data_IF_098261613699
#
_entry.id   IF_098261613699
#
_cell.length_a   1.000
_cell.length_b   1.000
_cell.length_c   1.000
_cell.angle_alpha   90.00
_cell.angle_beta   90.00
_cell.angle_gamma   90.00
#
_symmetry.space_group_name_H-M   'P 1'
#
loop_
_entity.id
_entity.type
_entity.pdbx_description
1 polymer ?
#
# COMPACT_ATOMS: atom_id res chain seq x y z
N UNK A 1 10.53 -89.90 5.34
CA UNK A 1 10.42 -90.00 4.09
C UNK A 1 10.43 -88.41 3.72
N UNK A 2 10.99 -87.84 3.12
CA UNK A 2 10.99 -86.70 2.46
C UNK A 2 10.35 -85.08 2.89
N UNK A 3 10.83 -83.97 3.26
CA UNK A 3 10.53 -82.58 3.05
C UNK A 3 9.72 -82.20 1.94
N UNK A 4 8.72 -81.32 2.58
CA UNK A 4 8.71 -79.84 1.36
C UNK A 4 7.97 -78.78 2.68
N UNK A 5 8.84 -77.31 2.52
CA UNK A 5 8.69 -76.14 2.75
C UNK A 5 7.31 -75.53 2.42
N UNK A 6 6.86 -74.52 3.16
CA UNK A 6 7.20 -73.36 3.19
C UNK A 6 6.77 -72.49 4.67
N UNK A 7 7.30 -71.59 4.36
CA UNK A 7 7.48 -70.30 5.42
C UNK A 7 6.55 -69.17 5.24
N UNK A 8 6.71 -68.30 5.85
CA UNK A 8 5.61 -66.51 6.17
C UNK A 8 4.56 -66.93 6.84
N UNK A 9 4.09 -66.18 7.86
CA UNK A 9 4.57 -65.10 8.42
C UNK A 9 4.40 -64.26 9.67
N UNK A 10 5.26 -64.45 10.68
CA UNK A 10 4.79 -63.15 11.82
C UNK A 10 3.83 -61.90 11.65
N UNK A 11 2.47 -62.30 12.15
CA UNK A 11 1.66 -60.84 12.10
C UNK A 11 1.19 -61.50 13.67
N UNK A 12 1.82 -60.36 14.78
CA UNK A 12 1.22 -60.61 16.01
C UNK A 12 2.18 -59.97 16.47
N UNK A 13 1.49 -58.53 17.68
CA UNK A 13 2.00 -58.05 18.62
C UNK A 13 2.57 -57.10 18.00
N UNK A 14 2.11 -55.51 17.70
CA UNK A 14 2.37 -54.40 18.58
C UNK A 14 1.13 -53.10 18.51
N UNK A 15 0.19 -53.58 19.46
CA UNK A 15 -0.99 -52.72 19.91
C UNK A 15 -0.13 -51.48 21.04
N UNK A 16 0.63 -50.73 20.89
CA UNK A 16 1.17 -49.66 21.73
C UNK A 16 -0.18 -48.42 21.51
N UNK A 17 -0.53 -48.05 22.47
CA UNK A 17 -0.99 -46.97 22.72
C UNK A 17 -0.72 -45.50 22.78
N UNK A 18 -0.18 -45.30 21.58
CA UNK A 18 0.16 -43.61 21.52
C UNK A 18 -1.60 -42.60 21.95
N UNK A 19 -1.12 -42.03 22.66
CA UNK A 19 -2.12 -41.36 23.76
C UNK A 19 -1.29 -39.61 22.90
N UNK A 20 -2.05 -39.58 22.20
CA UNK A 20 -1.77 -38.05 21.35
C UNK A 20 -2.58 -37.32 22.23
N UNK A 21 -1.34 -36.61 22.92
CA UNK A 21 -1.76 -34.84 23.66
C UNK A 21 -2.78 -34.35 22.19
N UNK A 22 -3.95 -33.82 22.45
CA UNK A 22 -4.97 -33.07 21.73
C UNK A 22 -4.16 -31.82 21.94
N UNK A 23 -3.52 -31.37 20.99
CA UNK A 23 -3.02 -30.14 20.42
C UNK A 23 -3.80 -29.27 20.66
N UNK A 24 -4.53 -28.34 20.87
CA UNK A 24 -5.12 -26.79 21.08
C UNK A 24 -4.10 -26.35 20.08
N UNK A 25 -4.69 -26.79 18.62
CA UNK A 25 -4.52 -25.51 17.94
C UNK A 25 -5.82 -24.27 17.96
N UNK A 26 -4.87 -23.88 18.16
CA UNK A 26 -5.29 -21.85 18.00
C UNK A 26 -5.73 -21.77 16.88
N UNK A 27 -6.53 -22.01 16.07
CA UNK A 27 -7.33 -21.35 15.07
C UNK A 27 -6.62 -19.93 15.48
N UNK A 28 -5.63 -19.62 15.07
CA UNK A 28 -5.32 -18.11 14.28
C UNK A 28 -6.23 -18.43 12.95
N UNK A 29 -7.75 -17.56 13.17
CA UNK A 29 -8.47 -17.17 12.23
C UNK A 29 -7.20 -16.20 11.80
N UNK A 30 -6.32 -16.27 10.41
CA UNK A 30 -5.81 -15.20 9.61
C UNK A 30 -6.98 -14.27 9.22
N UNK A 31 -6.88 -13.14 10.05
CA UNK A 31 -7.77 -11.69 9.83
C UNK A 31 -7.46 -11.23 8.47
N UNK A 32 -8.49 -11.26 7.60
CA UNK A 32 -8.94 -11.45 6.12
C UNK A 32 -9.10 -10.44 5.95
N UNK A 33 -7.79 -9.01 5.73
CA UNK A 33 -7.63 -7.78 5.74
C UNK A 33 -7.47 -7.13 3.98
N UNK A 34 -7.91 -6.27 3.83
CA UNK A 34 -8.16 -5.29 2.34
C UNK A 34 -7.98 -4.30 2.16
N UNK A 35 -7.26 -3.95 1.35
CA UNK A 35 -6.78 -2.25 0.86
C UNK A 35 -8.40 -1.71 0.26
N UNK A 36 -8.96 -0.62 0.43
CA UNK A 36 -9.38 0.57 -0.62
C UNK A 36 -8.73 1.51 -0.61
N UNK A 37 -8.39 2.40 -2.05
CA UNK A 37 -7.99 3.42 -2.06
C UNK A 37 -8.32 3.76 -3.27
N UNK A 38 -8.04 5.12 -3.64
CA UNK A 38 -8.39 5.56 -5.12
C UNK A 38 -7.61 5.32 -5.46
N UNK A 39 -7.33 5.55 -7.38
CA UNK A 39 -6.71 5.79 -8.37
C UNK A 39 -5.47 7.36 -8.08
N UNK A 40 -5.29 7.68 -7.44
CA UNK A 40 -4.38 8.88 -6.39
C UNK A 40 -3.02 8.04 -7.04
N UNK A 41 -2.23 8.37 -7.58
CA UNK A 41 -1.01 7.89 -7.92
C UNK A 41 -0.14 7.68 -6.61
N UNK A 42 0.06 8.62 -5.78
CA UNK A 42 0.89 8.49 -4.46
C UNK A 42 0.15 7.67 -3.35
N UNK A 43 -1.31 7.91 -3.02
CA UNK A 43 -1.92 6.69 -1.91
C UNK A 43 -1.71 5.06 -2.58
N UNK A 44 -2.32 5.47 -3.92
CA UNK A 44 -2.12 3.98 -4.76
C UNK A 44 -0.78 3.13 -4.94
N UNK A 45 -0.01 4.01 -4.69
CA UNK A 45 1.58 3.67 -5.28
C UNK A 45 1.87 2.76 -3.82
N UNK A 46 1.51 3.50 -2.36
CA UNK A 46 2.13 3.51 -1.26
C UNK A 46 0.85 2.27 -0.47
N UNK A 47 -0.58 2.15 -1.32
CA UNK A 47 -1.04 1.08 -0.49
C UNK A 47 -0.68 -0.07 -1.82
N UNK A 48 -0.10 -0.24 -2.72
CA UNK A 48 0.40 -1.22 -3.45
C UNK A 48 1.61 -2.14 -2.76
N UNK A 49 2.42 -1.11 -2.36
CA UNK A 49 4.21 -1.28 -1.37
C UNK A 49 3.34 -2.29 -0.29
N UNK A 50 2.15 -1.37 0.54
CA UNK A 50 1.23 -1.92 1.89
C UNK A 50 0.91 -3.74 1.30
N UNK A 51 0.28 -3.62 0.35
CA UNK A 51 -0.48 -5.06 -0.36
C UNK A 51 0.66 -5.79 -0.58
N UNK A 52 1.57 -5.82 -0.81
CA UNK A 52 2.87 -6.91 -1.68
C UNK A 52 3.63 -6.95 -0.53
N UNK A 53 3.67 -6.39 0.97
CA UNK A 53 4.25 -6.25 2.01
C UNK A 53 3.28 -7.27 2.51
N UNK A 54 2.44 -7.17 2.39
CA UNK A 54 1.36 -7.87 3.50
C UNK A 54 0.47 -9.29 2.86
N UNK A 55 0.44 -9.22 1.86
CA UNK A 55 -0.41 -9.86 0.94
C UNK A 55 -1.59 -9.41 0.93
N UNK A 56 -1.96 -8.36 0.99
CA UNK A 56 -3.44 -8.14 0.59
C UNK A 56 -3.93 -7.69 -0.58
N UNK A 57 -5.38 -7.90 -0.67
CA UNK A 57 -6.28 -7.69 -1.97
C UNK A 57 -6.21 -6.02 -2.08
N UNK A 58 -6.35 -5.46 -3.19
CA UNK A 58 -6.30 -3.78 -3.05
C UNK A 58 -7.68 -3.66 -3.89
N UNK A 59 -8.61 -2.93 -3.49
CA UNK A 59 -10.17 -2.84 -4.74
C UNK A 59 -9.47 -1.02 -4.64
N UNK A 60 -9.98 -0.43 -5.94
CA UNK A 60 -8.81 0.25 -6.46
C UNK A 60 -10.71 1.74 -6.92
N UNK A 61 -10.89 2.67 -6.65
CA UNK A 61 -11.67 3.39 -6.94
C UNK A 61 -11.25 5.05 -7.45
N UNK A 62 -12.09 4.78 -8.33
CA UNK A 62 -11.97 6.20 -9.21
C UNK A 62 -11.98 7.74 -8.10
N UNK A 63 -10.89 8.33 -8.27
CA UNK A 63 -10.72 9.87 -7.31
C UNK A 63 -11.46 10.03 -7.44
N UNK A 64 -12.32 10.49 -5.99
CA UNK A 64 -13.37 10.90 -5.49
C UNK A 64 -14.55 10.75 -6.14
N UNK A 65 -15.59 9.29 -6.72
CA UNK A 65 -16.09 9.10 -7.14
C UNK A 65 -16.48 8.00 -6.62
N UNK A 66 -17.56 8.32 -6.19
CA UNK A 66 -18.43 6.65 -5.25
C UNK A 66 -18.45 5.58 -6.33
N UNK A 67 -18.33 4.39 -6.19
CA UNK A 67 -18.92 3.36 -7.45
C UNK A 67 -19.36 2.21 -6.53
N UNK A 68 -20.82 1.71 -6.38
CA UNK A 68 -21.29 0.73 -5.52
C UNK A 68 -20.82 -0.68 -5.61
N UNK A 69 -20.44 -0.62 -7.38
CA UNK A 69 -19.86 -2.21 -7.76
C UNK A 69 -18.58 -2.25 -6.75
N UNK A 70 -17.76 -0.97 -6.47
CA UNK A 70 -16.68 -1.87 -5.69
C UNK A 70 -16.75 -2.08 -3.63
N UNK A 71 -17.45 -1.67 -3.70
CA UNK A 71 -18.60 -1.78 -2.45
C UNK A 71 -18.90 -3.66 -2.74
N UNK A 72 -19.52 -3.98 -3.74
CA UNK A 72 -19.88 -5.06 -3.63
C UNK A 72 -19.21 -6.07 -4.03
N UNK A 73 -18.06 -6.31 -5.01
CA UNK A 73 -16.58 -6.54 -4.93
C UNK A 73 -15.80 -6.87 -3.54
N UNK A 74 -15.65 -5.72 -2.89
CA UNK A 74 -15.27 -5.96 -1.31
C UNK A 74 -16.73 -6.83 -0.53
N UNK A 75 -17.54 -6.89 -0.66
CA UNK A 75 -18.28 -7.55 0.61
C UNK A 75 -18.14 -9.15 -0.55
N UNK A 76 -17.78 -9.68 -1.88
CA UNK A 76 -17.47 -10.68 -2.17
C UNK A 76 -16.26 -11.38 -1.73
N UNK A 77 -15.42 -10.49 -1.63
CA UNK A 77 -13.99 -11.07 -0.99
C UNK A 77 -13.96 -11.50 0.82
N UNK A 78 -15.19 -11.16 1.34
CA UNK A 78 -15.77 -11.27 2.80
C UNK A 78 -14.55 -10.98 3.77
N UNK A 79 -13.92 -9.94 3.43
CA UNK A 79 -12.90 -9.65 4.76
C UNK A 79 -13.35 -9.10 5.94
N UNK A 80 -12.60 -9.73 6.96
CA UNK A 80 -12.62 -9.39 8.14
C UNK A 80 -12.93 -7.91 9.01
N UNK A 81 -11.58 -7.02 8.00
CA UNK A 81 -11.50 -5.84 8.15
C UNK A 81 -11.15 -5.09 6.41
N UNK A 82 -11.25 -4.12 6.47
CA UNK A 82 -10.95 -2.63 5.34
C UNK A 82 -10.10 -1.88 5.73
N UNK A 83 -8.93 -1.49 5.45
CA UNK A 83 -8.00 -0.12 5.60
C UNK A 83 -8.46 0.61 4.47
N UNK A 84 -9.07 1.73 4.81
CA UNK A 84 -8.76 2.66 4.00
C UNK A 84 -7.87 3.63 3.54
N UNK A 85 -7.26 3.98 2.16
CA UNK A 85 -6.16 4.72 2.10
C UNK A 85 -6.38 5.96 1.55
N UNK A 86 -6.49 6.76 2.11
CA UNK A 86 -6.62 8.42 1.51
C UNK A 86 -7.99 9.08 2.30
N UNK A 87 -7.91 10.58 2.16
CA UNK A 87 -9.17 11.12 2.54
C UNK A 87 -10.01 11.58 2.11
N UNK A 88 -11.34 11.71 2.77
CA UNK A 88 -12.70 11.80 1.48
C UNK A 88 -12.95 12.11 0.49
N UNK A 89 -11.96 13.16 0.55
CA UNK A 89 -11.83 13.79 -0.92
C UNK A 89 -11.09 12.88 -1.98
N UNK A 90 -9.95 11.66 -1.58
CA UNK A 90 -9.72 10.93 -2.54
C UNK A 90 -10.51 9.58 -2.62
N UNK A 91 -11.24 8.80 -1.53
CA UNK A 91 -11.80 8.08 -1.39
C UNK A 91 -13.48 8.41 -0.77
N UNK A 92 -14.85 8.51 -1.48
CA UNK A 92 -15.79 9.15 -1.11
C UNK A 92 -16.25 8.44 0.79
N UNK A 93 -17.02 9.12 1.39
CA UNK A 93 -17.62 8.78 3.04
C UNK A 93 -18.93 7.58 2.36
N UNK A 94 -19.10 7.52 1.22
CA UNK A 94 -20.42 6.62 0.93
C UNK A 94 -19.70 5.32 1.17
N UNK A 95 -18.62 5.15 0.82
CA UNK A 95 -17.79 3.95 1.10
C UNK A 95 -17.78 3.24 2.70
N UNK A 96 -17.54 4.19 3.60
CA UNK A 96 -17.60 3.90 5.05
C UNK A 96 -19.51 3.67 5.53
N UNK A 97 -20.33 4.19 4.95
CA UNK A 97 -21.49 3.91 5.47
C UNK A 97 -22.04 2.61 4.61
N UNK A 98 -21.90 2.39 3.46
CA UNK A 98 -21.85 1.19 3.31
C UNK A 98 -21.32 0.12 4.00
N UNK A 99 -20.10 -0.32 4.48
CA UNK A 99 -19.32 -1.63 4.96
C UNK A 99 -19.59 -1.21 6.29
N UNK A 100 -20.43 -0.10 7.16
CA UNK A 100 -21.12 -0.49 8.11
C UNK A 100 -22.33 -0.59 8.09
N UNK A 101 -22.88 -0.52 7.05
CA UNK A 101 -24.61 -0.95 6.78
C UNK A 101 -24.06 -2.67 6.18
N UNK A 102 -22.58 -3.12 5.73
CA UNK A 102 -22.73 -4.40 5.26
C UNK A 102 -21.92 -5.40 7.00
N UNK A 103 -21.99 -4.19 8.07
CA UNK A 103 -20.98 -5.30 9.06
C UNK A 103 -19.86 -5.31 9.11
N UNK A 104 -19.27 -4.77 8.23
CA UNK A 104 -17.49 -4.79 8.00
C UNK A 104 -16.75 -4.01 8.80
N UNK A 105 -16.10 -4.48 9.37
CA UNK A 105 -14.92 -3.70 9.93
C UNK A 105 -14.01 -2.62 9.26
N UNK A 106 -14.03 -1.16 9.35
CA UNK A 106 -13.07 -0.66 8.95
C UNK A 106 -12.34 0.33 9.33
N UNK A 107 -11.16 0.94 8.89
CA UNK A 107 -10.34 2.07 9.46
C UNK A 107 -9.79 2.75 8.35
N UNK A 108 -10.02 4.00 8.68
CA UNK A 108 -9.56 5.05 7.46
C UNK A 108 -8.27 5.78 7.76
N UNK A 109 -6.96 5.54 7.21
CA UNK A 109 -5.74 5.98 7.40
C UNK A 109 -5.19 7.33 6.71
N UNK A 110 -5.15 8.77 7.23
CA UNK A 110 -5.19 9.23 5.91
C UNK A 110 -4.55 10.88 6.21
N UNK A 111 -4.07 11.36 5.63
CA UNK A 111 -3.60 13.26 6.15
C UNK A 111 -4.06 14.56 5.22
N UNK A 112 -3.90 15.88 5.42
CA UNK A 112 -4.48 16.60 4.69
C UNK A 112 -4.11 16.56 3.14
N UNK A 113 -2.85 16.08 3.03
CA UNK A 113 -2.44 15.62 1.35
C UNK A 113 -1.24 14.26 1.38
N UNK A 114 -1.15 14.18 0.56
CA UNK A 114 -0.07 13.02 0.09
C UNK A 114 1.23 12.70 0.93
N UNK A 115 2.10 13.29 1.34
CA UNK A 115 2.93 13.41 2.30
C UNK A 115 2.76 13.21 3.56
N UNK A 116 1.63 14.08 4.11
CA UNK A 116 0.57 13.67 5.47
C UNK A 116 0.00 11.80 5.67
N UNK A 117 -0.52 11.57 4.54
CA UNK A 117 -0.98 10.47 4.19
C UNK A 117 -0.22 9.32 4.50
N UNK A 118 1.35 9.65 3.42
CA UNK A 118 2.39 8.35 3.40
C UNK A 118 2.85 8.54 4.75
N UNK A 119 2.84 9.51 5.87
CA UNK A 119 3.68 9.15 6.62
C UNK A 119 2.37 8.42 8.00
N UNK A 120 1.10 8.70 7.80
CA UNK A 120 0.11 8.30 8.36
C UNK A 120 -0.23 6.83 8.27
N UNK A 121 -0.21 6.18 6.86
CA UNK A 121 0.45 4.69 6.78
C UNK A 121 1.48 4.66 7.20
N UNK A 122 2.46 4.97 7.20
CA UNK A 122 3.73 3.94 7.87
C UNK A 122 4.15 4.08 9.44
N UNK A 123 3.29 5.07 9.94
CA UNK A 123 2.97 4.90 11.65
C UNK A 123 2.30 4.11 11.66
N UNK A 124 1.05 3.91 10.76
CA UNK A 124 0.35 2.96 11.10
C UNK A 124 0.68 1.61 11.00
N UNK A 125 1.66 1.51 10.23
CA UNK A 125 2.25 0.15 9.60
C UNK A 125 3.38 -0.34 10.88
N UNK A 126 4.06 0.81 11.50
CA UNK A 126 5.13 0.81 12.80
C UNK A 126 3.92 0.38 13.66
N UNK A 127 2.93 0.76 14.10
CA UNK A 127 2.26 0.78 15.83
C UNK A 127 1.51 -0.78 15.47
N UNK A 128 1.03 -1.22 14.17
CA UNK A 128 0.32 -2.86 14.44
C UNK A 128 1.11 -4.23 13.40
N UNK A 129 1.98 -3.08 12.87
CA UNK A 129 2.93 -4.47 11.94
C UNK A 129 4.00 -4.15 11.49
N UNK A 130 4.95 -3.71 13.18
CA UNK A 130 5.89 -3.35 13.27
C UNK A 130 7.18 -4.53 12.27
N UNK A 131 7.37 -5.45 12.17
CA UNK A 131 7.87 -6.48 11.23
C UNK A 131 7.60 -6.25 10.15
N UNK A 132 6.91 -5.61 9.36
CA UNK A 132 7.15 -5.10 7.84
C UNK A 132 8.10 -4.07 7.40
N UNK A 133 8.30 -3.62 8.51
CA UNK A 133 8.86 -2.24 8.60
C UNK A 133 10.39 -2.82 9.54
N UNK A 134 10.50 -4.12 9.43
CA UNK A 134 11.98 -4.03 10.25
C UNK A 134 12.75 -4.61 9.02
N UNK A 135 14.09 -3.79 9.15
CA UNK A 135 14.96 -3.72 8.43
C UNK A 135 14.70 -3.54 6.61
N UNK A 136 13.95 -2.95 6.44
CA UNK A 136 13.55 -2.29 5.01
C UNK A 136 14.64 -1.66 4.72
N UNK A 137 14.39 -1.22 3.39
CA UNK A 137 15.34 -0.81 2.02
C UNK A 137 13.83 0.52 1.81
N UNK A 138 14.10 1.82 2.16
CA UNK A 138 13.01 3.06 1.75
C UNK A 138 14.01 3.89 0.31
N UNK A 139 12.77 3.72 -0.27
CA UNK A 139 12.87 4.96 -1.58
C UNK A 139 12.39 6.17 -0.78
N UNK A 140 13.16 7.30 -1.28
CA UNK A 140 12.40 8.78 -0.65
C UNK A 140 12.63 9.18 -2.34
N UNK A 141 11.47 9.81 -2.33
CA UNK A 141 11.18 10.38 -3.51
C UNK A 141 10.18 11.79 -3.42
N UNK A 142 10.05 12.74 -4.52
CA UNK A 142 9.17 13.53 -4.43
C UNK A 142 7.59 13.36 -4.40
N UNK A 143 6.65 13.64 -3.81
CA UNK A 143 5.36 12.68 -4.07
C UNK A 143 4.71 13.27 -5.21
N UNK A 144 4.70 14.08 -6.05
CA UNK A 144 4.37 14.49 -7.35
C UNK A 144 5.10 14.23 -8.40
N UNK A 145 6.45 13.79 -8.30
CA UNK A 145 7.07 13.24 -9.24
C UNK A 145 6.76 12.23 -9.72
N UNK A 146 6.23 12.02 -10.95
CA UNK A 146 5.50 11.04 -11.48
C UNK A 146 6.31 10.07 -12.21
N UNK A 147 7.74 10.42 -12.70
CA UNK A 147 8.94 9.67 -13.22
C UNK A 147 9.25 8.93 -11.89
N UNK A 148 9.71 9.40 -10.22
CA UNK A 148 9.87 8.59 -9.29
C UNK A 148 9.04 7.72 -8.81
N UNK A 149 7.91 7.85 -9.13
CA UNK A 149 6.65 7.18 -8.86
C UNK A 149 6.14 5.83 -9.33
N UNK A 150 6.64 5.98 -10.89
CA UNK A 150 6.70 5.37 -11.52
C UNK A 150 7.95 3.95 -11.36
N UNK A 151 8.74 4.65 -10.75
CA UNK A 151 10.29 3.65 -10.60
C UNK A 151 9.80 3.04 -9.40
N UNK A 152 9.20 3.75 -8.03
CA UNK A 152 9.12 2.87 -7.00
C UNK A 152 8.30 1.61 -7.24
N UNK A 153 7.02 1.82 -8.28
CA UNK A 153 6.02 1.06 -8.06
C UNK A 153 6.65 -0.28 -8.48
N UNK A 154 8.09 -0.89 -9.17
CA UNK A 154 8.77 -1.81 -9.56
C UNK A 154 9.48 -2.03 -8.94
N UNK A 155 9.50 -1.27 -7.48
CA UNK A 155 11.07 -1.62 -6.54
C UNK A 155 10.68 -2.52 -5.21
N UNK A 156 10.81 -3.19 -4.89
CA UNK A 156 10.79 -3.58 -3.55
C UNK A 156 10.84 -2.85 -2.28
N UNK A 157 10.21 -1.61 -2.06
CA UNK A 157 10.75 -0.61 -1.11
C UNK A 157 9.49 -0.12 -0.80
N UNK A 158 9.28 0.54 0.61
CA UNK A 158 8.24 1.65 1.36
C UNK A 158 8.46 2.97 0.71
N UNK A 159 7.90 3.80 0.23
CA UNK A 159 8.27 5.16 -0.23
C UNK A 159 7.89 6.28 1.00
N UNK A 160 8.94 6.84 1.31
CA UNK A 160 8.77 8.17 1.78
C UNK A 160 8.51 9.42 0.73
N UNK A 161 7.57 9.73 1.04
CA UNK A 161 7.36 11.03 -0.13
C UNK A 161 7.70 12.82 0.52
N UNK A 162 8.30 13.26 -0.04
CA UNK A 162 9.15 14.67 0.45
C UNK A 162 8.26 15.29 -0.74
N UNK A 163 8.35 16.79 0.05
CA UNK A 163 8.56 18.00 -0.57
C UNK A 163 9.30 19.04 -0.01
N UNK A 164 9.42 19.69 -0.69
CA UNK A 164 10.48 21.20 -0.11
C UNK A 164 10.16 21.72 1.08
N UNK A 165 8.70 21.68 1.00
CA UNK A 165 8.21 22.03 2.83
C UNK A 165 7.66 21.21 3.57
N UNK A 166 7.81 20.18 3.26
CA UNK A 166 7.44 18.91 4.05
C UNK A 166 8.49 17.59 4.24
N UNK A 167 9.88 18.06 5.49
CA UNK A 167 10.43 17.23 5.54
C UNK A 167 10.86 16.81 7.04
N UNK A 168 9.98 17.20 7.75
CA UNK A 168 10.48 17.03 9.34
C UNK A 168 10.09 15.51 9.87
N UNK A 169 8.45 15.23 9.33
CA UNK A 169 8.04 14.30 9.95
C UNK A 169 8.46 12.96 8.73
N UNK A 170 8.92 13.35 7.67
CA UNK A 170 9.74 12.40 6.87
C UNK A 170 11.19 12.11 6.99
N UNK A 171 11.82 12.93 8.26
CA UNK A 171 12.56 12.53 8.81
C UNK A 171 12.82 11.93 10.15
N UNK A 172 11.65 12.10 10.60
CA UNK A 172 10.93 11.88 11.84
C UNK A 172 11.15 10.12 11.73
N UNK A 173 10.04 9.79 11.15
CA UNK A 173 9.61 8.66 10.22
C UNK A 173 10.80 7.63 10.26
N UNK A 174 11.58 8.39 9.44
CA UNK A 174 13.09 7.06 9.19
C UNK A 174 13.55 6.96 9.74
N UNK A 175 13.91 7.84 11.21
CA UNK A 175 14.29 7.78 12.35
C UNK A 175 13.99 6.28 13.19
N UNK A 176 12.83 6.08 13.14
CA UNK A 176 12.02 5.25 13.75
C UNK A 176 12.30 3.70 13.35
N UNK A 177 12.10 3.67 11.93
CA UNK A 177 12.05 3.15 11.11
C UNK A 177 13.55 1.96 11.06
N UNK A 178 13.41 0.76 11.16
CA UNK A 178 14.75 0.35 11.22
C UNK A 178 15.53 0.10 9.93
N UNK A 179 15.63 1.12 9.23
CA UNK A 179 15.91 1.07 7.42
C UNK A 179 17.66 0.52 7.34
N UNK A 180 17.62 -0.53 6.73
CA UNK A 180 19.02 -0.59 6.27
C UNK A 180 19.85 0.08 5.20
N UNK A 181 19.02 0.51 4.25
CA UNK A 181 19.33 1.35 3.42
C UNK A 181 18.49 2.01 2.31
N UNK A 182 18.68 3.28 2.29
CA UNK A 182 17.74 4.67 1.55
C UNK A 182 18.29 4.54 0.59
N UNK A 183 17.46 4.46 -0.49
CA UNK A 183 17.77 5.47 -2.15
C UNK A 183 16.99 6.58 -2.32
N UNK A 184 17.39 7.73 -2.37
CA UNK A 184 16.98 8.95 -3.46
C UNK A 184 16.95 8.87 -4.55
N UNK A 185 15.16 9.09 -5.39
CA UNK A 185 15.23 9.38 -6.75
C UNK A 185 15.37 10.69 -6.70
N UNK A 186 16.28 10.68 -8.01
CA UNK A 186 16.34 11.81 -8.26
C UNK A 186 15.31 11.84 -9.82
N UNK A 187 14.97 13.38 -10.19
CA UNK A 187 14.71 13.52 -11.88
C UNK A 187 14.86 15.14 -11.77
N UNK A 188 14.99 15.93 -12.75
CA UNK A 188 15.01 16.97 -12.90
C UNK A 188 13.66 17.88 -12.44
N UNK A 189 13.18 17.46 -12.33
CA UNK A 189 11.83 17.78 -11.41
C UNK A 189 11.63 18.05 -10.21
N UNK A 190 12.51 17.09 -8.92
CA UNK A 190 12.51 17.30 -7.39
C UNK A 190 13.81 17.19 -7.35
N UNK A 191 15.27 17.73 -7.80
CA UNK A 191 16.47 17.67 -7.47
C UNK A 191 16.53 18.47 -6.17
N UNK A 192 15.96 19.82 -6.10
CA UNK A 192 16.31 20.48 -5.29
C UNK A 192 15.42 20.32 -4.09
N UNK A 193 14.29 19.35 -4.22
CA UNK A 193 13.93 18.61 -2.79
C UNK A 193 14.24 17.50 -2.01
N UNK A 194 15.08 16.80 -3.12
CA UNK A 194 15.55 15.35 -3.05
C UNK A 194 17.52 15.76 -2.20
N UNK A 195 18.21 16.83 -2.88
CA UNK A 195 18.85 17.02 -2.46
C UNK A 195 18.75 18.16 -0.96
N UNK A 196 17.99 18.71 -0.70
CA UNK A 196 17.59 18.98 0.62
C UNK A 196 17.25 17.67 1.71
N UNK A 197 16.36 17.27 1.24
CA UNK A 197 16.54 16.16 1.99
C UNK A 197 17.54 15.22 2.37
N UNK A 198 18.29 14.53 1.50
CA UNK A 198 19.71 14.17 1.17
C UNK A 198 20.17 14.62 2.54
N UNK A 199 20.77 16.00 2.49
CA UNK A 199 21.76 16.25 3.43
C UNK A 199 21.11 16.24 4.87
N UNK A 200 19.95 16.17 4.99
CA UNK A 200 18.95 16.39 6.29
C UNK A 200 19.48 14.91 6.76
N UNK A 201 18.99 13.60 5.67
CA UNK A 201 19.24 12.64 6.22
C UNK A 201 20.65 11.87 6.80
N UNK A 202 21.95 12.55 5.58
CA UNK A 202 22.95 12.25 5.85
C UNK A 202 23.34 12.66 7.41
N UNK A 203 23.03 14.56 7.70
CA UNK A 203 22.98 14.75 8.98
C UNK A 203 22.41 14.01 10.39
N UNK A 204 21.42 13.84 9.95
CA UNK A 204 20.52 13.43 11.23
C UNK A 204 20.42 11.65 11.22
N UNK A 205 20.48 11.12 10.51
CA UNK A 205 21.03 9.13 10.69
C UNK A 205 22.04 8.76 9.80
N UNK A 206 22.36 7.90 10.48
CA UNK A 206 23.48 7.21 10.24
C UNK A 206 23.28 5.60 9.41
N UNK A 207 22.85 6.24 8.12
CA UNK A 207 22.27 4.95 7.23
C UNK A 207 23.09 5.26 5.99
N UNK A 208 23.00 3.81 5.18
CA UNK A 208 23.58 4.23 3.51
C UNK A 208 22.71 4.65 2.66
N UNK A 209 23.07 5.63 1.75
CA UNK A 209 22.43 6.27 1.56
C UNK A 209 22.78 6.58 -0.40
N UNK A 210 22.19 5.71 -1.20
CA UNK A 210 22.40 5.99 -2.42
C UNK A 210 21.52 7.11 -3.29
N UNK A 211 21.92 7.62 -4.13
CA UNK A 211 20.79 8.23 -5.23
C UNK A 211 20.77 7.27 -6.38
N UNK A 212 19.86 7.38 -6.85
CA UNK A 212 18.87 6.79 -8.44
C UNK A 212 18.55 7.94 -9.60
N UNK A 213 18.66 8.20 -10.56
CA UNK A 213 18.13 8.50 -11.67
C UNK A 213 16.80 7.97 -11.96
N UNK A 214 16.08 8.51 -12.10
CA UNK A 214 14.61 7.98 -12.77
C UNK A 214 14.50 9.03 -14.14
N UNK A 215 14.88 8.09 -15.64
CA UNK A 215 15.37 8.59 -16.59
C UNK A 215 13.65 8.76 -17.44
N UNK A 216 12.99 10.06 -17.39
CA UNK A 216 11.77 10.03 -17.82
C UNK A 216 12.02 10.30 -19.85
N UNK A 217 11.48 9.06 -20.14
CA UNK A 217 11.70 8.92 -21.78
C UNK A 217 10.14 9.81 -22.18
N UNK A 218 10.13 9.92 -23.05
CA UNK A 218 9.52 10.75 -24.29
C UNK A 218 7.96 9.89 -24.54
N UNK A 219 8.06 8.59 -24.13
CA UNK A 219 6.86 7.67 -23.91
C UNK A 219 6.06 8.11 -22.59
N UNK A 220 7.34 8.26 -21.47
CA UNK A 220 6.57 8.26 -20.05
C UNK A 220 6.40 9.54 -20.12
N UNK A 221 6.78 10.70 -20.44
CA UNK A 221 5.75 12.22 -20.70
C UNK A 221 4.69 12.27 -21.17
N UNK A 222 4.55 11.13 -22.58
CA UNK A 222 3.01 11.05 -23.25
C UNK A 222 1.94 10.56 -22.63
N UNK A 223 2.63 9.37 -21.85
CA UNK A 223 1.41 8.62 -21.70
C UNK A 223 0.91 9.18 -20.15
N UNK A 224 1.70 10.03 -19.66
CA UNK A 224 1.79 11.20 -18.46
C UNK A 224 0.48 12.20 -18.65
N UNK A 225 0.67 12.82 -19.82
CA UNK A 225 0.36 13.85 -20.63
C UNK A 225 -1.41 12.90 -20.71
N UNK A 226 -2.35 12.09 -21.63
CA UNK A 226 -2.71 11.68 -21.60
C UNK A 226 -3.39 11.11 -20.18
N UNK A 227 -2.85 10.77 -19.17
CA UNK A 227 -3.60 10.54 -17.95
C UNK A 227 -4.02 11.83 -17.48
N UNK A 228 -3.46 12.50 -17.42
CA UNK A 228 -3.92 14.12 -17.34
C UNK A 228 -5.61 14.60 -17.87
N UNK A 229 -5.06 14.60 -19.47
CA UNK A 229 -6.18 14.95 -20.51
C UNK A 229 -7.70 13.82 -19.85
N UNK A 230 -7.20 12.96 -19.58
CA UNK A 230 -8.49 12.11 -19.39
C UNK A 230 -9.03 12.46 -17.96
N UNK A 231 -8.48 12.84 -16.85
CA UNK A 231 -8.55 13.28 -15.44
C UNK A 231 -9.69 14.62 -16.02
N UNK A 232 -8.90 15.42 -16.57
CA UNK A 232 -9.78 16.99 -16.98
C UNK A 232 -10.73 16.38 -17.29
N UNK A 233 -10.75 15.53 -18.48
CA UNK A 233 -12.19 15.64 -19.27
C UNK A 233 -13.38 15.06 -18.15
N UNK A 234 -12.89 13.77 -17.40
CA UNK A 234 -13.68 13.32 -16.54
C UNK A 234 -14.14 14.37 -15.51
N UNK A 235 -13.38 14.92 -15.60
CA UNK A 235 -13.56 16.48 -14.27
C UNK A 235 -14.81 17.30 -14.60
N UNK A 236 -14.55 17.80 -16.01
CA UNK A 236 -15.38 18.42 -16.64
C UNK A 236 -16.73 17.77 -16.38
N UNK A 237 -16.96 16.44 -17.35
CA UNK A 237 -18.20 15.62 -17.68
C UNK A 237 -19.15 15.31 -16.06
N UNK A 238 -18.51 15.27 -14.89
CA UNK A 238 -18.88 15.30 -13.23
C UNK A 238 -19.22 16.44 -13.40
N UNK A 239 -18.90 17.50 -13.46
CA UNK A 239 -19.01 18.68 -13.20
C UNK A 239 -20.47 19.18 -13.98
N UNK A 240 -20.47 18.98 -15.46
CA UNK A 240 -22.10 19.04 -15.97
C UNK A 240 -23.07 18.21 -15.75
N UNK A 241 -22.82 16.97 -14.82
CA UNK A 241 -23.61 15.97 -14.36
C UNK A 241 -24.22 16.21 -12.77
N UNK A 242 -25.35 17.31 -12.51
CA UNK A 242 -25.94 17.33 -11.33
C UNK A 242 -26.27 16.16 -10.71
N UNK A 243 -26.35 15.03 -11.24
CA UNK A 243 -26.96 13.56 -10.43
C UNK A 243 -25.63 13.07 -8.96
N UNK A 244 -24.32 13.50 -10.06
CA UNK A 244 -23.10 12.74 -9.31
C UNK A 244 -22.83 13.95 -8.34
N UNK A 245 -22.65 13.77 -6.92
CA UNK A 245 -21.87 14.63 -6.53
C UNK A 245 -20.69 13.96 -6.68
N UNK A 246 -19.24 14.62 -6.94
CA UNK A 246 -18.26 14.46 -7.17
C UNK A 246 -17.34 15.01 -5.94
N UNK A 247 -16.75 14.83 -4.10
CA UNK A 247 -16.08 15.91 -3.31
C UNK A 247 -15.38 15.83 -4.25
N UNK A 248 -14.16 15.25 -5.11
CA UNK A 248 -13.30 16.12 -5.98
C UNK A 248 -13.49 16.80 -7.17
N UNK A 249 -13.92 17.14 -7.65
CA UNK A 249 -14.31 17.48 -8.66
C UNK A 249 -13.66 19.16 -9.55
N UNK A 250 -13.64 19.92 -7.92
CA UNK A 250 -12.74 20.88 -8.00
C UNK A 250 -11.12 20.92 -7.68
N UNK A 251 -11.32 19.73 -7.50
CA UNK A 251 -9.93 19.39 -7.06
C UNK A 251 -9.14 18.49 -8.12
N UNK A 252 -9.73 17.92 -9.11
CA UNK A 252 -9.23 17.48 -10.04
C UNK A 252 -8.64 18.65 -10.40
N UNK A 253 -9.48 19.88 -10.83
CA UNK A 253 -8.67 20.06 -11.73
C UNK A 253 -7.55 21.48 -11.63
N UNK A 254 -7.50 21.69 -10.00
CA UNK A 254 -6.20 22.02 -9.48
C UNK A 254 -5.28 21.53 -9.73
N UNK A 255 -5.30 20.09 -9.97
CA UNK A 255 -3.71 19.16 -9.86
C UNK A 255 -3.62 18.26 -10.97
N UNK A 256 -4.73 18.52 -12.23
CA UNK A 256 -3.89 18.39 -13.78
C UNK A 256 -3.64 19.68 -14.40
#
# INVERSE_FOLDING_TARGET
>A
MVAKKVFIGLFGILLLLGIVPPTTATEESDLTLVILVSDNEADLTLAQKLGESMNLTIFITSWGVYDPNITAEIMGAAPDKVLIIGGPAAVPKDYEEDLDDMGIEWTRIWGNDRYETNIKVLEYVLENYPEILDNVKIIVAHGRDIGALKKIKVEKAFPVYIDTNKTDSQTQILAMIKVTHIVIIKTPFSENATEMMEKRIRKELKVNVTKEEANITAEMAWETIEIAENKILLAKELLENESVKVPAAERLILLA
#
